data_IF_217685475954
#
_entry.id   IF_217685475954
#
_cell.length_a   1.000
_cell.length_b   1.000
_cell.length_c   1.000
_cell.angle_alpha   90.00
_cell.angle_beta   90.00
_cell.angle_gamma   90.00
#
_symmetry.space_group_name_H-M   'P 1'
#
loop_
_entity.id
_entity.type
_entity.pdbx_description
1 polymer ?
#
# COMPACT_ATOMS: atom_id res chain seq x y z
N UNK A 1 17.45 1.73 38.87
CA UNK A 1 17.12 2.30 37.85
C UNK A 1 17.80 1.90 36.98
N UNK A 2 16.95 1.19 35.64
CA UNK A 2 17.58 0.32 34.73
C UNK A 2 17.53 1.71 33.30
N UNK A 3 18.54 1.50 33.09
CA UNK A 3 18.55 2.67 31.88
C UNK A 3 17.21 2.01 30.80
N UNK A 4 16.16 2.69 30.44
CA UNK A 4 15.36 2.97 29.21
C UNK A 4 16.01 2.97 27.89
N UNK A 5 16.01 1.80 26.86
CA UNK A 5 16.65 2.33 25.78
C UNK A 5 15.19 2.70 24.92
N UNK A 6 15.18 3.94 24.27
CA UNK A 6 14.86 4.56 23.66
C UNK A 6 15.34 4.31 22.15
N UNK A 7 14.56 2.81 21.71
CA UNK A 7 14.98 2.57 20.38
C UNK A 7 13.47 1.21 20.32
N UNK A 8 13.04 1.40 19.84
CA UNK A 8 11.67 0.42 19.19
C UNK A 8 12.05 0.40 18.27
N UNK A 9 12.89 -0.87 17.93
CA UNK A 9 13.45 -1.75 16.90
C UNK A 9 12.52 -2.16 16.20
N UNK A 10 11.64 -1.21 14.98
CA UNK A 10 10.97 -1.92 14.18
C UNK A 10 11.75 -3.80 13.85
N UNK A 11 10.51 -4.69 14.33
CA UNK A 11 11.26 -5.69 13.86
C UNK A 11 11.03 -5.53 12.22
N UNK A 12 10.95 -5.86 11.81
CA UNK A 12 11.53 -6.03 10.39
C UNK A 12 11.27 -7.18 9.86
N UNK A 13 10.06 -7.66 9.98
CA UNK A 13 9.98 -9.36 9.78
C UNK A 13 9.64 -9.48 7.89
N UNK A 14 10.59 -9.61 6.97
CA UNK A 14 9.72 -9.96 5.84
C UNK A 14 8.64 -10.42 5.45
N UNK A 15 7.79 -9.69 4.34
CA UNK A 15 6.28 -10.83 4.50
C UNK A 15 6.75 -11.77 3.12
N UNK A 16 5.65 -13.00 3.47
CA UNK A 16 5.86 -13.57 2.87
C UNK A 16 6.08 -13.20 1.18
N UNK A 17 6.62 -13.88 0.19
CA UNK A 17 6.62 -13.78 -1.35
C UNK A 17 5.69 -13.81 -2.07
N UNK A 18 4.64 -14.32 -1.57
CA UNK A 18 3.64 -14.66 -2.47
C UNK A 18 2.57 -12.66 -2.07
N UNK A 19 2.87 -12.49 -0.85
CA UNK A 19 2.43 -11.30 -0.34
C UNK A 19 3.47 -10.16 -1.00
N UNK A 20 4.54 -9.70 -1.13
CA UNK A 20 5.48 -9.19 -1.41
C UNK A 20 5.28 -8.89 -3.05
N UNK A 21 4.92 -10.14 -3.73
CA UNK A 21 3.89 -10.03 -5.18
C UNK A 21 2.71 -9.16 -5.28
N UNK A 22 1.86 -9.66 -4.57
CA UNK A 22 0.57 -9.13 -4.80
C UNK A 22 0.17 -7.75 -4.39
N UNK A 23 1.36 -7.55 -3.56
CA UNK A 23 1.20 -5.89 -2.84
C UNK A 23 2.13 -5.23 -4.13
N UNK A 24 3.36 -6.05 -4.68
CA UNK A 24 4.23 -5.20 -5.52
C UNK A 24 3.27 -4.38 -6.65
N UNK A 25 2.65 -5.98 -7.00
CA UNK A 25 1.69 -4.90 -8.62
C UNK A 25 0.22 -4.57 -8.10
N UNK A 26 -0.14 -4.49 -6.82
CA UNK A 26 -1.03 -3.30 -6.52
C UNK A 26 -0.83 -2.21 -6.37
N UNK A 27 0.73 -1.82 -5.52
CA UNK A 27 1.60 -0.86 -5.16
C UNK A 27 1.35 -0.19 -7.17
N UNK A 28 1.96 -1.07 -7.80
CA UNK A 28 2.47 -0.17 -9.37
C UNK A 28 0.98 0.56 -9.74
N UNK A 29 -0.13 -0.34 -10.15
CA UNK A 29 -1.28 -0.33 -10.16
C UNK A 29 -2.12 1.25 -9.61
N UNK A 30 -2.15 1.21 -8.51
CA UNK A 30 -2.69 1.74 -7.62
C UNK A 30 -2.10 3.46 -7.42
N UNK A 31 -0.20 3.39 -7.44
CA UNK A 31 -0.08 4.29 -7.54
C UNK A 31 -0.09 5.30 -9.07
N UNK A 32 0.11 4.54 -10.16
CA UNK A 32 -0.43 4.81 -11.35
C UNK A 32 -1.97 5.74 -11.53
N UNK A 33 -2.97 5.18 -10.71
CA UNK A 33 -4.14 5.62 -10.66
C UNK A 33 -4.56 7.11 -9.58
N UNK A 34 -3.24 6.74 -9.02
CA UNK A 34 -3.49 7.94 -8.15
C UNK A 34 -2.99 8.93 -8.34
N UNK A 35 -1.90 8.69 -9.17
CA UNK A 35 -1.00 9.92 -9.82
C UNK A 35 -2.60 10.84 -10.93
N UNK A 36 -3.08 10.19 -11.51
CA UNK A 36 -4.02 11.00 -12.51
C UNK A 36 -5.17 11.57 -11.51
N UNK A 37 -5.56 10.52 -10.71
CA UNK A 37 -6.85 11.01 -9.87
C UNK A 37 -6.52 12.17 -8.81
N UNK A 38 -5.33 11.77 -8.48
CA UNK A 38 -5.01 13.10 -7.28
C UNK A 38 -4.95 14.60 -8.27
N UNK A 39 -4.21 14.64 -9.48
CA UNK A 39 -4.47 15.44 -10.61
C UNK A 39 -5.82 15.96 -10.88
N UNK A 40 -6.96 14.93 -10.31
CA UNK A 40 -8.14 15.64 -11.45
C UNK A 40 -8.40 14.91 -12.42
N UNK A 41 -7.78 13.78 -13.23
CA UNK A 41 -7.91 13.70 -14.30
C UNK A 41 -8.52 12.32 -14.25
N UNK A 42 -8.63 12.05 -15.47
CA UNK A 42 -10.04 10.55 -15.36
C UNK A 42 -8.84 9.40 -15.39
N UNK A 43 -9.14 8.06 -14.34
CA UNK A 43 -8.84 7.25 -14.04
C UNK A 43 -9.87 6.36 -15.59
N UNK A 44 -8.87 6.05 -16.31
CA UNK A 44 -9.83 4.87 -17.43
C UNK A 44 -10.52 3.58 -16.70
N UNK A 45 -11.45 2.66 -17.37
CA UNK A 45 -12.18 1.86 -16.85
C UNK A 45 -11.12 0.78 -16.90
N UNK A 46 -10.08 0.35 -17.64
CA UNK A 46 -9.18 -0.62 -17.94
C UNK A 46 -8.70 -0.69 -16.58
N UNK A 47 -7.91 0.62 -16.40
CA UNK A 47 -7.40 0.62 -14.79
C UNK A 47 -8.03 0.41 -13.89
N UNK A 48 -9.02 1.25 -13.92
CA UNK A 48 -9.95 0.51 -12.66
C UNK A 48 -9.93 -1.36 -12.15
N UNK A 49 -10.61 -1.51 -13.30
CA UNK A 49 -11.08 -3.14 -13.21
C UNK A 49 -9.17 -3.89 -13.35
N UNK A 50 -8.30 -3.31 -13.47
CA UNK A 50 -6.92 -3.77 -13.15
C UNK A 50 -6.54 -3.68 -11.45
N UNK A 51 -6.96 -2.41 -11.00
CA UNK A 51 -6.81 -2.10 -9.78
C UNK A 51 -7.77 -2.99 -8.59
N UNK A 52 -9.20 -3.47 -9.57
CA UNK A 52 -9.62 -4.34 -8.46
C UNK A 52 -9.00 -5.66 -8.26
N UNK A 53 -8.77 -6.16 -9.69
CA UNK A 53 -8.01 -7.51 -9.77
C UNK A 53 -7.30 -7.54 -9.01
N UNK A 54 -6.09 -6.90 -8.79
CA UNK A 54 -4.71 -6.45 -7.82
C UNK A 54 -5.17 -6.78 -6.48
N UNK A 55 -6.26 -5.81 -6.26
CA UNK A 55 -6.82 -5.17 -4.47
C UNK A 55 -7.36 -7.13 -4.31
N UNK A 56 -8.31 -7.65 -5.43
CA UNK A 56 -8.41 -8.71 -4.59
C UNK A 56 -7.83 -10.07 -4.45
N UNK A 57 -6.67 -10.05 -5.33
CA UNK A 57 -5.41 -11.27 -4.97
C UNK A 57 -4.55 -10.72 -3.93
N UNK A 58 -4.44 -9.28 -3.39
CA UNK A 58 -3.83 -9.03 -2.62
C UNK A 58 -4.33 -8.77 -1.52
N UNK A 59 -5.64 -9.00 -0.75
CA UNK A 59 -6.82 -9.00 -0.21
C UNK A 59 -6.34 -10.72 -0.05
N UNK A 60 -6.48 -11.29 -0.74
CA UNK A 60 -6.33 -13.42 -0.42
C UNK A 60 -4.96 -13.55 -0.42
N UNK A 61 -4.18 -12.97 -0.35
CA UNK A 61 -2.73 -13.54 -0.14
C UNK A 61 -2.37 -13.14 1.08
N UNK A 62 -3.46 -11.70 1.52
CA UNK A 62 -2.89 -11.54 2.73
C UNK A 62 -4.15 -12.28 4.04
N UNK A 63 -5.46 -12.35 3.26
CA UNK A 63 -5.68 -13.71 4.52
C UNK A 63 -5.14 -14.90 4.49
N UNK A 64 -4.84 -15.48 3.83
CA UNK A 64 -3.68 -16.64 4.23
C UNK A 64 -2.62 -16.71 4.98
N UNK A 65 -1.91 -15.85 5.47
CA UNK A 65 -0.56 -15.74 6.39
C UNK A 65 -1.50 -15.35 7.51
N UNK A 66 -1.18 -16.10 8.33
CA UNK A 66 -1.16 -16.39 9.78
C UNK A 66 -0.70 -15.31 10.87
N UNK A 67 -1.77 -14.76 11.17
CA UNK A 67 -1.77 -13.41 11.62
C UNK A 67 -0.19 -12.84 12.30
N UNK A 68 0.38 -12.67 12.02
CA UNK A 68 1.20 -11.76 12.50
C UNK A 68 1.51 -9.94 12.73
N UNK A 69 0.86 -10.00 13.11
CA UNK A 69 1.14 -8.38 13.70
C UNK A 69 2.17 -7.42 13.69
N UNK A 70 2.52 -6.93 12.09
CA UNK A 70 4.33 -6.09 12.42
C UNK A 70 3.53 -4.74 11.09
N UNK A 71 4.35 -4.13 11.54
CA UNK A 71 4.06 -2.75 10.83
C UNK A 71 3.76 -2.94 9.42
N UNK A 72 5.05 -4.50 9.04
CA UNK A 72 4.39 -4.15 7.29
C UNK A 72 3.64 -4.86 7.10
N UNK A 73 2.76 -5.69 7.91
CA UNK A 73 1.53 -6.22 7.81
C UNK A 73 0.57 -5.22 7.71
N UNK A 74 0.45 -4.15 8.82
CA UNK A 74 -0.23 -3.10 8.99
C UNK A 74 -0.29 -1.66 8.17
N UNK A 75 0.91 -1.63 7.38
CA UNK A 75 1.31 -0.77 6.09
C UNK A 75 0.18 -1.63 4.76
N UNK A 76 0.31 -2.27 4.90
CA UNK A 76 -0.12 -3.73 3.97
C UNK A 76 -1.72 -3.32 3.83
N UNK A 77 -2.08 -3.53 4.75
CA UNK A 77 -3.42 -3.52 5.70
C UNK A 77 -4.53 -2.02 4.92
N UNK A 78 -3.63 -0.97 5.36
CA UNK A 78 -4.16 0.44 5.07
C UNK A 78 -3.88 0.60 3.43
N UNK A 79 -2.80 0.36 2.92
CA UNK A 79 -2.74 0.27 1.01
C UNK A 79 -4.30 -0.81 1.00
N UNK A 80 -4.40 -1.98 0.98
CA UNK A 80 -5.65 -3.03 0.65
C UNK A 80 -6.56 -1.83 1.19
N UNK A 81 -7.47 -1.14 2.15
CA UNK A 81 -8.30 -0.66 2.75
C UNK A 81 -8.85 0.22 1.97
N UNK A 82 -7.45 1.14 1.43
CA UNK A 82 -8.28 2.75 0.79
C UNK A 82 -8.13 2.14 -0.60
N UNK A 83 -7.35 0.76 -0.97
CA UNK A 83 -8.22 0.40 -2.59
C UNK A 83 -9.47 0.18 -2.80
N UNK A 84 -9.63 -1.10 -1.82
CA UNK A 84 -11.28 -1.19 -1.52
C UNK A 84 -11.79 0.01 -1.13
N UNK A 85 -11.98 1.00 -0.33
CA UNK A 85 -12.55 2.47 -0.62
C UNK A 85 -12.61 3.22 -1.91
N UNK A 86 -11.51 2.99 -3.30
CA UNK A 86 -11.58 4.17 -3.85
C UNK A 86 -12.60 3.30 -5.01
N UNK A 87 -12.51 1.94 -4.66
CA UNK A 87 -13.40 0.55 -5.81
C UNK A 87 -14.65 0.99 -5.40
N UNK A 88 -14.83 0.90 -3.84
CA UNK A 88 -16.57 1.23 -3.60
C UNK A 88 -16.89 2.31 -4.06
N UNK A 89 -15.96 3.33 -4.08
CA UNK A 89 -16.81 4.91 -4.24
C UNK A 89 -17.37 4.35 -6.17
N UNK A 90 -16.21 3.97 -6.90
CA UNK A 90 -16.50 3.34 -8.33
C UNK A 90 -17.64 2.96 -8.53
N UNK A 91 -17.82 1.60 -7.86
CA UNK A 91 -18.78 0.88 -8.10
C UNK A 91 -20.47 1.31 -7.35
N UNK A 92 -19.76 2.05 -6.85
CA UNK A 92 -21.36 2.97 -6.34
C UNK A 92 -21.44 4.03 -7.41
N UNK A 93 -20.73 4.63 -8.26
CA UNK A 93 -20.74 5.52 -9.32
C UNK A 93 -20.29 6.77 -8.84
N UNK A 94 -19.73 7.12 -7.38
CA UNK A 94 -19.56 8.26 -6.78
C UNK A 94 -17.68 8.66 -7.35
N UNK A 95 -17.67 10.26 -7.55
CA UNK A 95 -16.73 10.52 -7.77
C UNK A 95 -15.42 10.06 -6.79
N UNK A 96 -14.33 9.79 -7.06
CA UNK A 96 -13.02 9.31 -5.83
C UNK A 96 -12.43 11.01 -5.98
N UNK A 97 -12.56 11.54 -4.48
CA UNK A 97 -11.89 12.73 -4.21
C UNK A 97 -10.43 12.97 -3.85
N UNK A 98 -9.80 14.00 -5.02
CA UNK A 98 -8.59 14.16 -5.42
C UNK A 98 -7.49 13.81 -3.81
N UNK A 99 -8.03 13.81 -2.91
CA UNK A 99 -7.36 13.95 -1.78
C UNK A 99 -7.59 12.23 -1.18
N UNK A 100 -8.77 11.21 -1.39
CA UNK A 100 -8.40 9.98 -1.20
C UNK A 100 -7.50 9.51 -2.21
N UNK A 101 -7.41 10.04 -3.42
CA UNK A 101 -6.23 9.38 -4.68
C UNK A 101 -4.50 9.73 -3.99
N UNK A 102 -4.65 11.17 -3.48
CA UNK A 102 -3.16 11.21 -2.58
C UNK A 102 -2.80 10.50 -1.81
N UNK A 103 -4.08 9.81 -0.53
CA UNK A 103 -3.31 9.53 0.69
C UNK A 103 -3.15 7.33 0.06
N UNK A 104 -4.19 7.21 -1.21
CA UNK A 104 -3.46 6.06 -1.88
C UNK A 104 -2.36 5.85 -1.97
N UNK A 105 -1.73 6.77 -2.71
CA UNK A 105 -0.20 7.04 -3.05
C UNK A 105 0.26 7.37 -2.32
N UNK A 106 -0.10 8.06 -1.23
CA UNK A 106 1.26 7.76 0.21
C UNK A 106 1.50 6.54 0.82
N UNK A 107 -0.08 5.71 0.94
CA UNK A 107 -0.04 4.81 1.70
C UNK A 107 0.75 3.64 1.06
N UNK A 108 0.71 3.41 -0.30
CA UNK A 108 1.45 2.82 -1.07
C UNK A 108 2.73 3.07 -1.45
N UNK A 109 3.36 4.08 -0.96
CA UNK A 109 4.74 4.57 -0.66
C UNK A 109 4.98 3.63 0.26
N UNK A 110 3.94 3.63 1.29
CA UNK A 110 4.73 3.75 2.95
C UNK A 110 4.27 1.83 3.12
N UNK A 111 3.63 1.20 2.18
CA UNK A 111 3.69 -0.26 2.44
C UNK A 111 4.89 -0.38 1.36
N UNK A 112 5.14 0.26 -0.34
CA UNK A 112 6.39 -0.35 -1.04
C UNK A 112 7.40 -0.35 -0.13
N UNK A 113 7.69 0.74 0.72
CA UNK A 113 9.00 0.49 1.70
C UNK A 113 9.71 -0.33 2.37
N UNK A 114 8.54 -1.59 2.62
CA UNK A 114 8.08 -2.43 3.42
C UNK A 114 8.88 -3.53 2.38
N UNK A 115 8.12 -3.73 1.16
CA UNK A 115 8.19 -4.95 0.04
C UNK A 115 9.52 -4.79 -0.64
N UNK A 116 10.31 -3.39 -1.03
CA UNK A 116 11.46 -3.28 -1.86
C UNK A 116 12.34 -1.73 -0.50
N UNK A 117 12.73 -2.76 0.28
CA UNK A 117 13.34 -1.83 0.93
C UNK A 117 15.01 -0.91 0.58
N UNK A 118 15.24 -1.26 -0.68
CA UNK A 118 16.30 -1.21 -1.40
C UNK A 118 16.27 0.30 -2.15
N UNK A 119 14.67 0.55 -2.34
CA UNK A 119 14.29 1.74 -2.75
C UNK A 119 14.06 2.94 -1.54
N UNK A 120 14.57 3.09 -0.33
CA UNK A 120 14.45 4.00 0.20
C UNK A 120 15.76 4.43 1.53
N UNK A 121 16.68 3.39 0.88
CA UNK A 121 18.18 3.28 1.32
C UNK A 121 18.81 4.20 0.94
N UNK A 122 18.36 5.24 -0.24
CA UNK A 122 19.70 6.24 -0.39
C UNK A 122 18.88 8.00 0.69
N UNK A 123 18.02 7.34 1.66
CA UNK A 123 18.39 8.52 2.40
C UNK A 123 19.12 8.28 3.48
N UNK A 124 19.99 7.63 3.94
CA UNK A 124 20.92 7.29 4.75
C UNK A 124 21.11 9.08 5.64
N UNK A 125 21.80 8.88 6.73
CA UNK A 125 21.72 10.53 7.31
C UNK A 125 23.09 10.86 6.57
N UNK A 126 23.07 11.77 6.08
CA UNK A 126 24.58 12.29 6.47
C UNK A 126 24.94 12.89 7.17
N UNK A 127 25.79 12.39 8.17
CA UNK A 127 26.82 12.22 9.41
C UNK A 127 27.79 11.13 9.41
#
# INVERSE_FOLDING_TARGET
>A
MTPVRPGGERTYVRPAPEIVGAFRELYILSSAAAQLGGYGFEVSELQWRAVAERTEKARTALHREPVRDTDAVAALRRLLAICEYIIELYIAGRKCPPAVWREAGKLGRDAYAYIDPGVNGKRGPDL
#
